data_IF_840977874472
#
_entry.id   IF_840977874472
#
_cell.length_a   1.000
_cell.length_b   1.000
_cell.length_c   1.000
_cell.angle_alpha   90.00
_cell.angle_beta   90.00
_cell.angle_gamma   90.00
#
_symmetry.space_group_name_H-M   'P 1'
#
loop_
_entity.id
_entity.type
_entity.pdbx_description
1 polymer ?
#
# COMPACT_ATOMS: atom_id res chain seq x y z
N UNK A 1 -33.05 -2.25 -11.55
CA UNK A 1 -31.96 -0.54 -11.96
C UNK A 1 -30.75 -0.97 -12.11
N UNK A 2 -30.06 -0.86 -12.97
CA UNK A 2 -28.67 -1.35 -13.22
C UNK A 2 -27.49 -0.60 -12.38
N UNK A 3 -27.05 -1.14 -11.56
CA UNK A 3 -25.86 -0.49 -10.95
C UNK A 3 -25.06 0.26 -11.76
N UNK A 4 -24.33 1.27 -11.96
CA UNK A 4 -24.06 2.56 -12.09
C UNK A 4 -22.20 1.18 -12.39
N UNK A 5 -21.56 1.43 -13.61
CA UNK A 5 -19.93 0.68 -13.62
C UNK A 5 -19.44 1.67 -12.41
N UNK A 6 -18.58 1.66 -11.72
CA UNK A 6 -17.70 2.43 -11.05
C UNK A 6 -16.82 2.87 -11.76
N UNK A 7 -16.23 4.44 -11.19
CA UNK A 7 -15.43 5.48 -11.86
C UNK A 7 -13.94 4.86 -11.84
N UNK A 8 -13.76 3.73 -10.70
CA UNK A 8 -12.25 3.74 -10.58
C UNK A 8 -12.58 2.41 -9.38
N UNK A 9 -11.06 1.66 -9.52
CA UNK A 9 -11.46 0.75 -8.43
C UNK A 9 -9.56 0.71 -7.93
N UNK A 10 -9.51 -0.20 -6.60
CA UNK A 10 -8.43 -1.00 -6.10
C UNK A 10 -8.43 -2.41 -5.51
N UNK A 11 -7.86 -2.80 -6.36
CA UNK A 11 -7.19 -4.27 -5.49
C UNK A 11 -6.45 -3.97 -4.93
N UNK A 12 -6.63 -5.11 -3.50
CA UNK A 12 -6.21 -4.99 -2.51
C UNK A 12 -5.23 -6.34 -2.63
N UNK A 13 -3.65 -6.29 -2.51
CA UNK A 13 -3.34 -7.65 -1.95
C UNK A 13 -2.40 -8.39 -1.42
N UNK A 14 -2.71 -9.39 0.02
CA UNK A 14 -2.20 -9.03 1.05
C UNK A 14 -1.22 -10.37 1.43
N UNK A 15 -0.50 -9.63 1.89
CA UNK A 15 1.03 -10.80 2.09
C UNK A 15 0.74 -12.49 2.07
N UNK A 16 1.74 -13.11 2.13
CA UNK A 16 1.87 -14.35 2.06
C UNK A 16 2.93 -15.30 2.42
N UNK A 17 3.70 -16.01 1.86
CA UNK A 17 4.76 -16.88 2.20
C UNK A 17 5.80 -16.99 0.86
N UNK A 18 6.95 -17.29 1.26
CA UNK A 18 7.67 -17.90 0.01
C UNK A 18 7.28 -18.81 -0.79
N UNK A 19 6.83 -19.36 0.32
CA UNK A 19 6.40 -21.04 -0.47
C UNK A 19 5.00 -21.89 0.38
N UNK A 20 3.79 -22.27 -0.17
CA UNK A 20 2.90 -22.95 0.34
C UNK A 20 1.78 -23.04 -0.59
N UNK A 21 1.47 -24.17 -1.37
CA UNK A 21 0.78 -24.65 -2.13
C UNK A 21 -0.97 -24.85 -1.86
N UNK A 22 -1.00 -24.98 -0.24
CA UNK A 22 -2.63 -24.58 0.05
C UNK A 22 -2.82 -23.71 0.29
N UNK A 23 -4.31 -23.70 -0.02
CA UNK A 23 -5.23 -22.28 0.36
C UNK A 23 -4.73 -21.26 1.53
N UNK A 24 -4.77 -20.15 1.51
CA UNK A 24 -4.59 -19.30 2.42
C UNK A 24 -5.78 -19.54 4.04
N UNK A 25 -5.34 -19.43 4.66
CA UNK A 25 -6.51 -20.02 6.04
C UNK A 25 -8.18 -18.96 5.94
N UNK A 26 -9.05 -19.70 6.06
CA UNK A 26 -10.23 -19.04 6.39
C UNK A 26 -10.23 -17.94 7.05
N UNK A 27 -11.19 -16.61 6.91
CA UNK A 27 -11.65 -16.01 7.80
C UNK A 27 -10.49 -14.98 8.78
N UNK A 28 -10.83 -15.58 10.09
CA UNK A 28 -9.88 -14.69 10.70
C UNK A 28 -8.51 -14.87 10.90
N UNK A 29 -8.49 -16.96 10.70
CA UNK A 29 -7.20 -16.77 10.51
C UNK A 29 -6.04 -16.42 9.59
N UNK A 30 -7.07 -16.29 8.32
CA UNK A 30 -5.51 -15.20 7.76
C UNK A 30 -5.17 -14.19 7.83
N UNK A 31 -4.13 -14.38 8.64
CA UNK A 31 -3.66 -13.28 9.43
C UNK A 31 -3.21 -11.30 8.34
N UNK A 32 -2.47 -12.37 7.38
CA UNK A 32 -2.31 -11.52 6.04
C UNK A 32 -3.83 -10.16 5.45
N UNK A 33 -4.30 -11.65 5.50
CA UNK A 33 -5.76 -10.44 4.52
C UNK A 33 -6.42 -9.30 6.21
N UNK A 34 -6.48 -10.51 6.71
CA UNK A 34 -7.01 -9.12 8.38
C UNK A 34 -6.12 -8.21 8.19
N UNK A 35 -4.61 -8.28 7.94
CA UNK A 35 -3.74 -7.40 8.23
C UNK A 35 -4.56 -6.25 7.28
N UNK A 36 -4.74 -6.15 5.92
CA UNK A 36 -5.11 -5.25 5.16
C UNK A 36 -7.02 -4.82 5.38
N UNK A 37 -7.40 -5.53 5.75
CA UNK A 37 -9.02 -5.00 6.62
C UNK A 37 -9.09 -3.44 7.04
N UNK A 38 -8.27 -3.00 7.56
CA UNK A 38 -8.06 -1.52 7.94
C UNK A 38 -8.03 -0.29 6.83
N UNK A 39 -6.94 -1.04 6.23
CA UNK A 39 -7.04 -0.23 4.72
C UNK A 39 -8.00 -0.13 4.08
N UNK A 40 -8.95 -1.16 3.42
CA UNK A 40 -9.64 -1.54 2.92
C UNK A 40 -10.98 -0.63 3.42
N UNK A 41 -10.98 -0.45 4.45
CA UNK A 41 -12.04 0.36 5.13
C UNK A 41 -12.04 1.68 5.37
N UNK A 42 -10.85 2.14 5.45
CA UNK A 42 -10.43 3.51 5.10
C UNK A 42 -10.04 3.84 3.64
N UNK A 43 -9.68 2.64 2.82
CA UNK A 43 -10.20 3.73 1.03
C UNK A 43 -11.89 3.68 1.27
N UNK A 44 -12.65 2.94 1.41
CA UNK A 44 -13.94 2.62 1.51
C UNK A 44 -15.01 3.74 2.04
N UNK A 45 -14.07 4.63 3.38
CA UNK A 45 -14.59 5.87 3.70
C UNK A 45 -14.22 7.12 3.30
N UNK A 46 -12.87 7.42 2.58
CA UNK A 46 -12.59 8.33 1.68
C UNK A 46 -13.16 8.68 -0.13
N UNK A 47 -13.39 7.26 -0.23
CA UNK A 47 -14.23 7.42 -1.47
C UNK A 47 -15.54 8.00 -1.08
N UNK A 48 -16.33 7.11 -0.28
CA UNK A 48 -17.43 7.96 0.33
C UNK A 48 -17.65 9.57 0.82
N UNK A 49 -16.98 9.79 1.20
CA UNK A 49 -16.38 11.22 1.94
C UNK A 49 -16.63 12.14 0.41
N UNK A 50 -15.88 11.49 -0.74
CA UNK A 50 -15.54 11.92 -2.07
C UNK A 50 -16.67 12.34 -2.93
N UNK A 51 -17.30 11.38 -2.38
CA UNK A 51 -18.58 11.38 -3.26
C UNK A 51 -18.39 10.39 -4.77
N UNK A 52 -17.19 9.70 -4.63
CA UNK A 52 -16.47 8.81 -5.35
C UNK A 52 -17.09 7.28 -5.24
N UNK A 53 -17.43 6.83 -6.82
CA UNK A 53 -17.90 5.57 -7.01
C UNK A 53 -16.57 4.48 -7.03
N UNK A 54 -16.03 4.41 -6.09
CA UNK A 54 -14.37 3.56 -6.09
C UNK A 54 -14.69 1.96 -5.46
N UNK A 55 -14.75 1.17 -6.64
CA UNK A 55 -14.99 -0.27 -5.86
C UNK A 55 -13.42 -0.25 -5.29
N UNK A 56 -13.21 -1.04 -4.22
CA UNK A 56 -12.07 -1.88 -3.02
C UNK A 56 -12.83 -2.99 -2.88
N UNK A 57 -11.51 -3.92 -3.05
CA UNK A 57 -11.93 -5.60 -3.56
C UNK A 57 -10.16 -5.70 -3.43
N UNK A 58 -10.74 -7.24 -2.45
CA UNK A 58 -9.54 -7.22 -1.62
C UNK A 58 -9.48 -8.84 -3.10
N UNK A 59 -8.15 -8.84 -3.62
CA UNK A 59 -7.60 -9.82 -4.26
C UNK A 59 -8.26 -11.59 -3.32
N UNK A 60 -8.54 -12.48 -3.87
CA UNK A 60 -8.31 -13.85 -3.26
C UNK A 60 -7.26 -14.96 -3.75
N UNK A 61 -6.18 -15.50 -2.97
CA UNK A 61 -5.11 -16.43 -3.44
C UNK A 61 -5.83 -17.48 -3.55
N UNK A 62 -5.73 -18.87 -4.46
CA UNK A 62 -5.69 -19.64 -4.64
C UNK A 62 -4.58 -20.51 -3.46
N UNK A 63 -3.37 -19.85 -3.72
CA UNK A 63 -2.17 -20.45 -2.61
C UNK A 63 -1.85 -19.49 -1.66
N UNK A 64 -1.10 -19.89 -0.72
CA UNK A 64 -0.61 -18.75 0.03
C UNK A 64 0.88 -18.67 0.06
N UNK A 65 1.10 -18.94 -1.20
CA UNK A 65 2.75 -19.22 -1.39
C UNK A 65 2.97 -18.40 -2.68
N UNK A 66 4.59 -17.83 -2.72
CA UNK A 66 4.50 -17.07 -3.78
C UNK A 66 4.80 -18.36 -4.97
N UNK A 67 5.31 -19.80 -4.47
CA UNK A 67 5.66 -20.42 -5.44
C UNK A 67 6.72 -20.79 -6.50
N UNK A 68 7.66 -19.99 -6.51
CA UNK A 68 9.13 -19.70 -7.33
C UNK A 68 8.29 -19.00 -8.16
N UNK A 69 8.63 -19.93 -9.95
CA UNK A 69 8.73 -19.39 -11.10
C UNK A 69 6.67 -19.78 -11.28
N UNK A 70 6.10 -20.57 -10.50
CA UNK A 70 4.48 -20.39 -10.56
C UNK A 70 3.49 -19.21 -10.21
N UNK A 71 4.59 -18.46 -9.34
CA UNK A 71 3.96 -17.02 -9.20
C UNK A 71 2.64 -17.04 -8.91
N UNK A 72 1.69 -18.15 -8.13
CA UNK A 72 0.55 -17.69 -8.01
C UNK A 72 -0.39 -16.98 -7.43
N UNK A 73 0.24 -15.75 -6.69
CA UNK A 73 -0.41 -14.53 -6.40
C UNK A 73 -0.43 -13.68 -7.37
N UNK A 74 0.75 -13.64 -8.35
CA UNK A 74 0.40 -13.05 -9.86
C UNK A 74 -1.06 -13.23 -10.34
N UNK A 75 -0.87 -14.41 -10.80
CA UNK A 75 -2.10 -15.27 -11.52
C UNK A 75 -3.07 -14.66 -10.76
N UNK A 76 -3.42 -14.91 -9.42
CA UNK A 76 -4.39 -14.79 -9.28
C UNK A 76 -4.90 -12.92 -9.06
N UNK A 77 -3.62 -12.08 -9.06
CA UNK A 77 -4.12 -10.66 -9.22
C UNK A 77 -4.31 -10.38 -10.84
N UNK A 78 -3.50 -11.04 -11.93
CA UNK A 78 -4.25 -10.93 -13.14
C UNK A 78 -5.92 -11.21 -13.56
N UNK A 79 -5.84 -12.44 -12.78
CA UNK A 79 -7.57 -12.96 -13.12
C UNK A 79 -8.25 -11.93 -12.64
N UNK A 80 -8.01 -11.67 -11.07
CA UNK A 80 -8.75 -10.58 -10.76
C UNK A 80 -8.82 -9.09 -11.41
N UNK A 81 -7.91 -8.50 -12.11
CA UNK A 81 -7.84 -7.50 -13.32
C UNK A 81 -8.79 -7.35 -14.13
N UNK A 82 -8.63 -9.17 -14.87
CA UNK A 82 -9.33 -9.61 -16.51
C UNK A 82 -11.03 -9.14 -15.86
N UNK A 83 -11.60 -10.15 -14.80
CA UNK A 83 -12.98 -10.12 -14.21
C UNK A 83 -13.19 -8.39 -14.23
N UNK A 84 -12.58 -7.25 -13.41
CA UNK A 84 -13.11 -6.32 -13.59
C UNK A 84 -12.96 -5.55 -14.65
N UNK A 85 -11.83 -5.84 -16.07
CA UNK A 85 -12.11 -5.25 -16.87
C UNK A 85 -13.67 -6.20 -17.84
N UNK A 86 -13.97 -7.16 -17.69
CA UNK A 86 -15.18 -7.68 -18.21
C UNK A 86 -16.33 -7.16 -16.97
N UNK A 87 -16.05 -6.58 -16.40
CA UNK A 87 -17.29 -6.20 -15.47
C UNK A 87 -17.63 -4.98 -15.54
N UNK A 88 -16.44 -4.12 -15.78
CA UNK A 88 -16.98 -2.42 -15.76
C UNK A 88 -15.90 -2.22 -17.18
N UNK A 89 -15.60 -2.36 -18.27
CA UNK A 89 -14.76 -2.31 -19.06
C UNK A 89 -13.34 -1.84 -19.38
N UNK A 90 -12.96 -1.57 -20.50
CA UNK A 90 -11.59 -1.70 -20.61
C UNK A 90 -10.50 -0.11 -20.15
N UNK A 91 -11.27 0.88 -20.32
CA UNK A 91 -10.93 2.32 -19.63
C UNK A 91 -10.51 2.09 -17.74
N UNK A 92 -11.54 1.27 -17.07
CA UNK A 92 -11.45 1.33 -15.29
C UNK A 92 -9.90 2.09 -15.21
N UNK A 93 -9.69 2.54 -14.47
CA UNK A 93 -8.79 2.97 -13.90
C UNK A 93 -8.30 2.00 -12.49
N UNK A 94 -7.47 1.39 -12.22
CA UNK A 94 -7.03 0.67 -10.83
C UNK A 94 -5.80 0.89 -10.52
N UNK A 95 -6.20 0.86 -9.03
CA UNK A 95 -4.54 1.20 -8.35
C UNK A 95 -4.54 -0.30 -7.80
N UNK A 96 -3.61 -0.71 -7.73
CA UNK A 96 -3.16 -1.93 -6.55
C UNK A 96 -2.47 -1.80 -5.41
N UNK A 97 -2.73 -1.91 -4.70
CA UNK A 97 -2.21 -2.00 -3.19
C UNK A 97 -2.01 -3.08 -2.17
N UNK A 98 -0.28 -3.29 -2.54
CA UNK A 98 -0.07 -4.60 -2.05
C UNK A 98 0.90 -4.44 -0.92
N UNK A 99 0.58 -5.86 0.09
CA UNK A 99 1.03 -5.72 0.88
C UNK A 99 2.44 -6.84 0.91
N UNK A 100 3.53 -6.71 0.90
CA UNK A 100 4.64 -8.03 1.34
C UNK A 100 4.76 -8.53 0.28
N UNK A 101 4.60 -9.81 0.12
CA UNK A 101 4.30 -10.78 -1.23
C UNK A 101 3.21 -10.11 -2.16
N UNK A 102 2.20 -9.61 -1.64
CA UNK A 102 1.21 -9.25 -2.64
C UNK A 102 1.41 -7.61 -2.88
N UNK A 103 2.48 -6.85 -2.51
CA UNK A 103 3.22 -5.74 -3.61
C UNK A 103 4.08 -6.46 -4.19
N UNK A 104 4.71 -7.42 -4.33
CA UNK A 104 5.41 -8.17 -5.36
C UNK A 104 4.39 -8.30 -6.20
N UNK A 105 3.13 -9.41 -6.13
CA UNK A 105 2.44 -9.56 -7.16
C UNK A 105 1.83 -8.44 -8.12
N UNK A 106 1.79 -7.15 -6.79
CA UNK A 106 0.96 -5.99 -7.59
C UNK A 106 1.91 -5.19 -8.59
N UNK A 107 3.18 -5.13 -7.99
CA UNK A 107 4.34 -4.84 -9.39
C UNK A 107 4.23 -5.41 -10.15
N UNK A 108 4.25 -7.04 -10.33
CA UNK A 108 4.24 -7.85 -11.42
C UNK A 108 3.26 -7.72 -12.15
N UNK A 109 1.90 -7.53 -11.58
CA UNK A 109 0.99 -7.01 -12.47
C UNK A 109 0.77 -6.15 -12.77
N UNK A 110 1.40 -5.53 -12.68
CA UNK A 110 0.93 -3.73 -12.96
C UNK A 110 1.11 -3.57 -15.20
N UNK A 111 1.45 -4.34 -15.26
CA UNK A 111 1.76 -4.30 -17.00
C UNK A 111 0.05 -4.25 -17.65
N UNK A 112 -0.52 -4.81 -16.79
CA UNK A 112 -2.02 -4.69 -17.49
C UNK A 112 -2.86 -3.64 -17.50
N UNK A 113 -3.40 -3.76 -19.09
CA UNK A 113 -4.27 -2.35 -19.32
C UNK A 113 -4.53 -1.15 -18.30
N UNK A 114 -5.77 -1.98 -17.05
CA UNK A 114 -6.34 -1.24 -16.46
C UNK A 114 -5.56 -0.35 -15.16
N UNK A 115 -4.31 -1.17 -14.71
CA UNK A 115 -3.55 -0.52 -13.94
C UNK A 115 -2.73 0.76 -14.25
N UNK A 116 -2.88 1.81 -13.35
CA UNK A 116 -2.03 3.44 -13.78
C UNK A 116 -1.72 3.48 -12.40
N UNK A 117 -1.39 2.63 -11.59
CA UNK A 117 -0.18 2.45 -10.53
C UNK A 117 -0.27 1.73 -9.48
N UNK A 118 0.62 1.63 -8.49
CA UNK A 118 1.02 0.78 -7.72
C UNK A 118 1.51 0.98 -6.32
N UNK A 119 0.58 0.66 -5.18
CA UNK A 119 1.25 1.21 -3.83
C UNK A 119 1.72 0.49 -2.97
N UNK A 120 3.37 0.05 -2.86
CA UNK A 120 3.56 -1.33 -1.71
C UNK A 120 3.74 -0.99 -0.33
N UNK A 121 3.62 -1.98 -0.23
CA UNK A 121 3.59 -1.67 1.51
C UNK A 121 4.55 -2.50 1.63
N UNK A 122 5.78 -2.06 2.77
CA UNK A 122 6.67 -3.14 2.80
C UNK A 122 6.92 -3.87 1.55
N UNK A 123 7.48 -4.11 0.32
CA UNK A 123 7.51 -4.96 0.00
C UNK A 123 8.63 -5.93 -0.51
N UNK A 124 8.32 -7.20 -0.80
CA UNK A 124 9.33 -8.25 -0.95
C UNK A 124 9.61 -8.38 -2.60
N UNK A 125 10.86 -7.53 -2.72
CA UNK A 125 11.80 -7.28 -3.82
C UNK A 125 13.29 -7.92 -4.00
N UNK A 126 12.70 -9.28 -4.75
CA UNK A 126 14.11 -10.07 -5.11
C UNK A 126 15.02 -9.18 -6.35
N UNK A 127 16.22 -9.38 -6.01
CA UNK A 127 17.08 -8.72 -7.22
C UNK A 127 16.52 -8.91 -8.61
N UNK A 128 16.42 -10.23 -8.97
CA UNK A 128 16.15 -10.34 -9.96
C UNK A 128 14.55 -10.03 -10.97
N UNK A 129 13.79 -9.70 -10.03
CA UNK A 129 12.30 -9.32 -10.14
C UNK A 129 12.25 -8.55 -11.62
N UNK A 130 11.54 -8.17 -12.77
CA UNK A 130 11.57 -7.15 -14.05
C UNK A 130 10.84 -6.07 -13.18
N UNK A 131 11.36 -5.48 -13.67
CA UNK A 131 10.21 -3.83 -13.97
C UNK A 131 10.02 -3.12 -15.30
N UNK A 132 10.35 -3.94 -16.28
CA UNK A 132 9.54 -2.96 -17.81
C UNK A 132 8.49 -3.15 -17.34
N UNK A 133 7.42 -4.20 -16.87
CA UNK A 133 5.97 -4.05 -17.23
C UNK A 133 5.60 -2.52 -16.17
N UNK A 134 6.51 -1.95 -15.22
CA UNK A 134 6.03 -0.51 -14.39
C UNK A 134 6.44 0.74 -15.62
N UNK A 135 6.81 0.46 -16.91
CA UNK A 135 7.14 1.76 -17.67
C UNK A 135 5.35 2.47 -17.87
N UNK A 136 5.48 3.80 -17.46
CA UNK A 136 4.50 4.61 -17.55
C UNK A 136 3.40 4.64 -16.59
N UNK A 137 3.77 3.81 -15.42
CA UNK A 137 2.85 3.77 -14.39
C UNK A 137 3.14 4.69 -13.22
N UNK A 138 2.41 4.76 -12.58
CA UNK A 138 2.99 5.62 -11.29
C UNK A 138 3.11 4.08 -9.94
N UNK A 139 4.77 4.61 -9.33
CA UNK A 139 4.56 3.42 -8.42
C UNK A 139 5.19 4.00 -7.17
N UNK A 140 4.53 4.05 -6.24
CA UNK A 140 4.66 4.26 -4.55
C UNK A 140 5.28 3.28 -3.77
N UNK A 141 6.31 3.07 -3.16
CA UNK A 141 6.78 1.88 -2.20
C UNK A 141 7.20 2.53 -0.79
N UNK A 142 6.19 2.00 0.12
CA UNK A 142 5.88 2.35 1.68
C UNK A 142 7.32 1.46 2.13
N UNK A 143 8.22 2.09 2.80
CA UNK A 143 9.10 0.78 3.86
C UNK A 143 9.69 0.83 4.87
N UNK A 144 9.62 0.71 5.95
CA UNK A 144 10.45 1.25 7.33
C UNK A 144 11.66 1.01 7.47
N UNK A 145 12.28 1.56 8.29
CA UNK A 145 13.98 1.65 8.46
C UNK A 145 13.80 0.61 9.17
N UNK A 146 13.00 -0.01 10.10
CA UNK A 146 13.27 -1.27 10.95
C UNK A 146 12.21 -2.26 10.55
N UNK A 147 12.13 -2.49 9.37
CA UNK A 147 11.45 -3.67 8.47
C UNK A 147 12.71 -5.01 8.87
N UNK A 148 12.70 -6.32 9.45
CA UNK A 148 13.39 -7.33 9.59
C UNK A 148 12.78 -8.70 8.23
N UNK A 149 11.95 -8.66 7.84
CA UNK A 149 11.29 -9.26 7.14
C UNK A 149 11.62 -9.17 5.81
N UNK A 150 11.58 -7.75 5.03
CA UNK A 150 12.19 -7.28 3.48
C UNK A 150 12.95 -6.44 3.79
N UNK A 151 13.72 -6.50 2.84
CA UNK A 151 14.91 -5.22 2.96
C UNK A 151 14.49 -3.83 1.92
N UNK A 152 14.05 -2.14 3.42
CA UNK A 152 14.27 -1.30 2.65
C UNK A 152 15.38 -0.76 1.37
N UNK A 153 16.14 -1.65 1.47
CA UNK A 153 17.55 -1.28 0.34
C UNK A 153 17.21 -2.27 -0.72
N UNK A 154 16.58 -3.19 -0.40
CA UNK A 154 16.11 -3.86 -1.66
C UNK A 154 14.93 -3.51 -3.03
N UNK A 155 13.75 -2.78 -1.89
CA UNK A 155 12.74 -1.42 -2.13
C UNK A 155 13.26 -0.49 -3.27
N UNK A 156 14.37 0.42 -2.48
CA UNK A 156 15.25 1.22 -3.10
C UNK A 156 15.82 1.09 -4.26
N UNK A 157 16.98 0.30 -4.29
CA UNK A 157 16.79 -0.43 -5.60
C UNK A 157 16.32 -0.83 -6.60
N UNK A 158 15.02 -1.31 -6.29
CA UNK A 158 13.72 -1.48 -7.51
C UNK A 158 13.18 -0.39 -7.99
N UNK A 159 12.87 0.42 -6.74
CA UNK A 159 12.32 2.22 -7.24
C UNK A 159 13.33 2.51 -8.39
N UNK A 160 14.62 2.95 -7.63
CA UNK A 160 15.44 3.19 -8.89
C UNK A 160 15.60 2.40 -10.19
N UNK A 161 15.69 1.12 -10.16
CA UNK A 161 15.51 0.24 -11.49
C UNK A 161 14.20 0.58 -12.32
N UNK A 162 12.78 0.76 -11.44
CA UNK A 162 11.88 0.77 -12.37
C UNK A 162 11.97 2.34 -13.27
N UNK A 163 12.39 3.36 -12.27
CA UNK A 163 12.68 4.45 -12.68
C UNK A 163 13.64 4.75 -13.97
N UNK A 164 14.54 3.68 -14.00
CA UNK A 164 15.11 3.63 -15.36
C UNK A 164 14.43 3.52 -16.67
N UNK A 165 13.71 2.12 -16.25
CA UNK A 165 12.93 1.82 -17.03
C UNK A 165 11.82 2.45 -17.96
N UNK A 166 11.81 3.97 -17.14
CA UNK A 166 10.44 4.71 -17.72
C UNK A 166 8.94 4.83 -16.79
N UNK A 167 9.12 4.18 -15.45
CA UNK A 167 7.91 4.24 -14.44
C UNK A 167 8.64 5.61 -13.63
N UNK A 168 7.80 5.92 -13.13
CA UNK A 168 7.44 7.42 -12.34
C UNK A 168 7.37 6.75 -10.76
N UNK A 169 8.54 7.04 -10.43
CA UNK A 169 9.05 5.88 -9.16
C UNK A 169 8.82 7.14 -7.55
N UNK A 170 8.32 6.17 -6.12
CA UNK A 170 8.77 7.68 -5.28
C UNK A 170 8.74 6.04 -4.04
N UNK A 171 10.00 6.02 -3.41
CA UNK A 171 9.90 5.44 -2.10
C UNK A 171 9.81 6.30 -0.69
N UNK A 172 8.52 6.05 0.24
CA UNK A 172 8.58 6.34 1.69
C UNK A 172 9.24 6.11 2.58
N UNK A 173 9.94 6.59 3.61
CA UNK A 173 10.31 5.90 4.49
C UNK A 173 9.42 6.21 5.77
N UNK A 174 8.98 5.04 6.65
CA UNK A 174 8.33 5.27 7.88
C UNK A 174 8.88 4.75 9.12
N UNK A 175 9.61 5.89 9.71
CA UNK A 175 10.53 5.90 10.34
C UNK A 175 10.23 4.91 11.92
N UNK A 176 11.01 3.89 12.42
CA UNK A 176 10.04 3.44 13.47
C UNK A 176 9.06 2.50 13.41
N UNK A 177 8.31 2.18 12.27
CA UNK A 177 7.32 0.93 11.67
C UNK A 177 7.93 -0.35 11.39
N UNK A 178 6.95 -0.90 11.65
CA UNK A 178 7.30 -2.23 11.32
C UNK A 178 6.92 -2.59 10.47
N UNK A 179 7.39 -4.49 9.64
CA UNK A 179 7.03 -5.14 8.46
C UNK A 179 5.49 -5.11 8.89
N UNK A 180 5.04 -5.74 9.68
CA UNK A 180 3.15 -5.79 10.17
C UNK A 180 2.29 -4.63 10.08
N UNK A 181 3.19 -3.58 10.08
CA UNK A 181 2.14 -1.69 10.39
C UNK A 181 1.25 -1.09 11.16
N UNK A 182 2.09 -2.62 12.32
CA UNK A 182 1.20 -2.18 13.51
C UNK A 182 1.73 -1.43 14.20
N UNK A 183 3.06 -0.97 14.31
CA UNK A 183 4.11 0.12 14.72
C UNK A 183 3.48 1.55 14.03
N UNK A 184 3.03 2.59 13.76
CA UNK A 184 2.47 3.75 13.70
C UNK A 184 1.65 3.28 13.11
N UNK A 185 0.51 2.56 13.21
CA UNK A 185 -0.68 2.16 11.99
C UNK A 185 -1.49 3.06 11.32
N UNK A 186 -1.72 4.35 12.65
CA UNK A 186 -2.31 5.84 11.84
C UNK A 186 -1.66 6.42 10.58
N UNK A 187 0.03 6.39 10.87
CA UNK A 187 0.37 6.99 10.06
C UNK A 187 0.92 6.06 8.41
N UNK A 188 0.77 4.64 8.70
CA UNK A 188 0.85 4.12 7.24
C UNK A 188 -0.60 4.08 7.12
N UNK A 189 -1.83 4.27 7.61
CA UNK A 189 -3.32 4.53 7.22
C UNK A 189 -3.17 5.36 6.71
N UNK A 190 -2.96 6.76 7.00
CA UNK A 190 -3.10 7.80 6.47
C UNK A 190 -2.74 8.03 5.03
N UNK A 191 -1.26 8.10 5.23
CA UNK A 191 -0.31 8.23 3.92
C UNK A 191 -0.79 7.07 2.89
N UNK A 192 -1.38 5.48 2.98
CA UNK A 192 -1.56 4.87 2.03
C UNK A 192 -3.19 5.14 1.47
N UNK A 193 -4.08 6.05 2.24
CA UNK A 193 -5.05 6.47 1.55
C UNK A 193 -4.83 7.36 0.91
N UNK A 194 -4.28 8.46 0.99
CA UNK A 194 -3.71 9.89 0.40
C UNK A 194 -3.05 9.10 -0.79
N UNK A 195 -1.82 8.24 -0.78
CA UNK A 195 -1.31 8.04 -1.94
C UNK A 195 -2.01 7.23 -2.90
N UNK A 196 -2.90 6.28 -2.45
CA UNK A 196 -4.18 5.60 -3.17
C UNK A 196 -5.44 6.86 -3.96
N UNK A 197 -5.70 7.48 -3.17
CA UNK A 197 -7.03 8.28 -3.50
C UNK A 197 -6.11 9.25 -4.42
N UNK A 198 -4.83 9.78 -4.14
CA UNK A 198 -4.15 10.83 -5.40
C UNK A 198 -3.28 9.73 -6.56
N UNK A 199 -3.20 8.91 -6.73
CA UNK A 199 -3.28 8.00 -7.71
C UNK A 199 -4.50 8.01 -8.47
N UNK A 200 -5.53 7.82 -8.05
CA UNK A 200 -7.10 7.59 -8.58
C UNK A 200 -7.20 9.04 -9.15
N UNK A 201 -6.82 9.98 -8.56
CA UNK A 201 -7.24 11.51 -9.22
C UNK A 201 -8.41 12.15 -8.21
N UNK A 202 -9.12 11.16 -7.22
CA UNK A 202 -9.53 11.81 -6.81
C UNK A 202 -9.23 12.66 -5.37
N UNK A 203 -7.96 12.81 -5.43
CA UNK A 203 -7.76 13.42 -4.00
C UNK A 203 -6.40 14.19 -4.23
N UNK A 204 -5.13 14.87 -3.55
CA UNK A 204 -4.10 15.13 -3.83
C UNK A 204 -2.83 13.94 -3.40
N UNK A 205 -1.63 14.29 -3.65
CA UNK A 205 -0.53 13.22 -3.29
C UNK A 205 -0.41 14.02 -2.32
N UNK A 206 -0.15 13.14 -1.35
CA UNK A 206 0.51 13.46 -0.19
C UNK A 206 1.79 14.80 -0.63
N UNK A 207 1.81 15.32 0.28
CA UNK A 207 3.61 16.51 0.08
C UNK A 207 4.21 16.10 -0.88
N UNK A 208 5.08 16.34 -0.78
CA UNK A 208 6.73 16.18 -1.95
C UNK A 208 6.25 14.89 -3.19
N UNK A 209 5.41 13.90 -2.92
CA UNK A 209 5.14 12.64 -3.56
C UNK A 209 5.08 13.04 -5.37
N UNK A 210 4.32 14.05 -5.16
CA UNK A 210 4.27 14.31 -6.76
C UNK A 210 5.52 14.93 -7.70
N UNK A 211 6.31 15.61 -7.11
CA UNK A 211 7.50 16.08 -7.48
C UNK A 211 8.91 15.00 -7.70
N UNK A 212 8.63 13.99 -6.85
CA UNK A 212 9.25 12.90 -6.62
C UNK A 212 9.00 11.72 -7.55
N UNK A 213 7.80 11.61 -7.87
CA UNK A 213 7.06 11.21 -8.99
C UNK A 213 7.60 11.83 -10.21
N UNK A 214 7.50 12.78 -11.20
CA UNK A 214 8.43 13.95 -12.25
C UNK A 214 9.48 13.42 -12.15
N UNK A 215 10.52 13.22 -10.98
CA UNK A 215 11.67 13.36 -11.69
C UNK A 215 12.41 12.59 -12.55
N UNK A 216 13.48 12.80 -13.12
CA UNK A 216 13.92 12.10 -14.61
C UNK A 216 14.21 10.77 -14.21
N UNK A 217 14.43 9.68 -15.36
CA UNK A 217 14.83 8.64 -15.27
C UNK A 217 16.87 8.52 -14.97
N UNK A 218 16.87 9.96 -14.97
CA UNK A 218 18.58 9.41 -14.67
C UNK A 218 18.94 10.05 -13.05
N UNK A 219 17.39 10.37 -12.05
CA UNK A 219 18.29 11.35 -10.71
C UNK A 219 18.38 9.84 -10.03
N UNK A 220 18.76 10.26 -8.98
CA UNK A 220 20.06 9.43 -7.57
C UNK A 220 18.44 8.81 -7.13
N UNK A 221 19.35 7.43 -6.61
CA UNK A 221 17.55 6.54 -5.65
C UNK A 221 17.37 7.38 -4.30
N UNK A 222 18.46 7.87 -3.71
CA UNK A 222 18.26 8.76 -2.78
C UNK A 222 17.26 10.40 -2.71
N UNK A 223 17.48 10.54 -4.60
CA UNK A 223 16.25 11.74 -4.34
C UNK A 223 15.35 11.11 -4.91
N UNK A 224 14.66 9.84 -5.07
CA UNK A 224 13.69 9.14 -4.92
C UNK A 224 13.11 8.85 -3.53
N UNK A 225 13.53 9.15 -2.68
CA UNK A 225 13.28 8.87 -1.48
C UNK A 225 12.68 10.10 -0.53
N UNK A 226 11.25 9.85 -0.05
CA UNK A 226 10.83 10.48 0.88
C UNK A 226 11.20 9.92 2.37
N UNK A 227 11.13 11.05 3.81
CA UNK A 227 10.62 10.64 4.79
C UNK A 227 9.50 10.95 5.09
N UNK A 228 8.95 10.16 5.86
CA UNK A 228 7.35 10.51 6.31
C UNK A 228 7.08 11.73 7.11
N UNK A 229 8.40 11.37 8.00
CA UNK A 229 8.24 12.49 9.19
C UNK A 229 8.64 14.21 8.74
N UNK A 230 9.51 13.85 8.29
CA UNK A 230 10.01 15.70 7.53
C UNK A 230 9.37 15.83 6.16
N UNK A 231 9.09 15.13 4.91
CA UNK A 231 9.18 15.67 4.17
C UNK A 231 7.50 15.49 3.74
N UNK A 232 6.98 14.96 4.70
CA UNK A 232 4.93 14.83 4.34
C UNK A 232 4.87 14.94 6.21
N UNK A 233 3.87 15.93 5.58
CA UNK A 233 2.91 16.42 6.45
C UNK A 233 1.77 15.27 6.85
N UNK A 234 1.75 14.59 8.35
CA UNK A 234 0.82 13.23 7.61
C UNK A 234 -1.13 14.25 8.06
N UNK A 235 -0.80 15.57 8.02
CA UNK A 235 -2.11 15.92 8.46
C UNK A 235 -2.86 15.33 9.95
N UNK A 236 -4.12 16.05 10.34
CA UNK A 236 -4.76 15.73 11.46
C UNK A 236 -4.99 14.31 11.35
N UNK A 237 -5.04 13.95 12.63
CA UNK A 237 -5.10 12.25 12.64
C UNK A 237 -6.71 11.63 13.10
N UNK A 238 -7.32 12.05 11.57
CA UNK A 238 -8.29 12.08 11.11
C UNK A 238 -8.90 9.90 11.88
N UNK A 239 -8.07 9.56 12.40
CA UNK A 239 -8.21 7.92 13.03
C UNK A 239 -8.08 8.06 14.29
N UNK A 240 -7.44 9.76 14.68
CA UNK A 240 -7.05 9.18 16.50
C UNK A 240 -8.85 9.08 16.94
N UNK A 241 -9.02 7.91 17.97
CA UNK A 241 -10.07 7.82 18.44
C UNK A 241 -10.08 8.89 19.84
N UNK A 242 -11.22 9.89 19.82
CA UNK A 242 -11.56 10.70 20.71
C UNK A 242 -11.95 9.97 21.80
N UNK A 243 -11.79 8.94 22.40
CA UNK A 243 -12.13 8.07 23.43
C UNK A 243 -10.72 8.22 24.31
N UNK A 244 -9.51 8.07 23.71
CA UNK A 244 -8.41 7.84 24.99
C UNK A 244 -7.67 9.07 24.84
N UNK A 245 -8.71 9.67 25.82
CA UNK A 245 -8.36 11.07 26.06
C UNK A 245 -7.90 10.59 27.81
N UNK A 246 -6.80 11.19 27.87
CA UNK A 246 -5.94 11.26 29.86
C UNK A 246 -6.43 10.28 30.19
N UNK A 247 -5.58 9.50 30.88
CA UNK A 247 -5.52 8.99 32.18
C UNK A 247 -4.03 9.92 32.46
N UNK A 248 -5.03 11.00 33.15
CA UNK A 248 -4.56 12.38 34.43
C UNK A 248 -3.81 11.55 35.47
N UNK A 249 -2.89 10.84 36.29
CA UNK A 249 -2.38 10.65 37.05
C UNK A 249 -2.64 11.41 38.54
N UNK A 250 -4.12 10.86 39.37
CA UNK A 250 -3.98 11.26 40.50
C UNK A 250 -2.97 11.57 41.37
N UNK A 251 -2.27 12.25 41.03
CA UNK A 251 -1.13 12.93 42.69
C UNK A 251 -2.33 13.02 44.24
N UNK A 252 -1.25 11.63 44.39
CA UNK A 252 -1.78 11.69 46.12
C UNK A 252 -1.39 12.62 46.99
N UNK A 253 -1.59 13.74 47.07
CA UNK A 253 -1.20 14.29 48.27
C UNK A 253 -0.93 14.35 49.39
N UNK A 254 0.27 13.66 49.97
CA UNK A 254 0.80 12.66 51.22
C UNK A 254 0.79 14.47 52.39
N UNK A 255 -0.74 14.65 52.83
CA UNK A 255 -0.56 16.12 53.50
C UNK A 255 -0.09 15.26 54.84
N UNK A 256 1.16 15.73 55.34
CA UNK A 256 2.13 15.32 56.64
C UNK A 256 0.99 16.32 57.76
N UNK A 257 0.65 15.70 58.62
CA UNK A 257 0.40 17.11 59.92
C UNK A 257 1.34 15.72 61.32
N UNK A 258 1.37 17.32 61.79
CA UNK A 258 2.71 16.52 63.17
C UNK A 258 2.27 16.24 64.71
N UNK A 259 2.80 15.42 65.37
CA UNK A 259 3.10 15.99 66.55
C UNK A 259 3.64 14.68 66.97
#
# INVERSE_FOLDING_TARGET
>A
MAQRPPSAAVLVLHGGRESGTGPPPPGPLNLPGVRMRPFVRALARAARAGGEDVLVRQVRYAHRGWNGDRADPLHDAVAALDILREEAGEELPVVLLGHSMGARAALRAAGHPLVRGVVGLAPWCPAGDPVTQLAGRDVVLVHSNRDRLTSPQATQSLTARARRAGARTCMVTVRGGDHAMIRRAGAWHRLTTGLVTGLLGSGSLPGAVGGVLALPATAEATEGTLDLDSDLDPGPDLFADPGRGRFRGRDRGRTGAPR
#
